data_IF_801001074792
#
_entry.id   IF_801001074792
#
_cell.length_a   1.000
_cell.length_b   1.000
_cell.length_c   1.000
_cell.angle_alpha   90.00
_cell.angle_beta   90.00
_cell.angle_gamma   90.00
#
_symmetry.space_group_name_H-M   'P 1'
#
loop_
_entity.id
_entity.type
_entity.pdbx_description
1 polymer ?
#
# COMPACT_ATOMS: atom_id res chain seq x y z
N UNK A 1 2.44 29.64 -21.84
CA UNK A 1 2.64 28.53 -20.77
C UNK A 1 4.13 28.59 -19.73
N UNK A 2 3.71 28.80 -18.75
CA UNK A 2 5.30 28.33 -17.82
C UNK A 2 5.47 27.08 -17.66
N UNK A 3 6.84 26.83 -17.76
CA UNK A 3 7.69 25.80 -17.75
C UNK A 3 6.46 24.44 -16.94
N UNK A 4 6.38 25.02 -15.51
CA UNK A 4 5.90 24.36 -14.63
C UNK A 4 4.06 23.77 -15.05
N UNK A 5 3.20 24.05 -15.29
CA UNK A 5 2.19 24.18 -15.94
C UNK A 5 1.90 23.15 -17.09
N UNK A 6 3.24 23.24 -18.24
CA UNK A 6 3.11 22.16 -19.26
C UNK A 6 4.19 20.61 -18.68
N UNK A 7 4.81 20.44 -17.45
CA UNK A 7 5.40 19.24 -16.54
C UNK A 7 3.74 19.01 -16.31
N UNK A 8 3.15 20.29 -15.49
CA UNK A 8 2.00 19.48 -15.06
C UNK A 8 1.26 18.46 -15.62
N UNK A 9 0.36 19.45 -16.73
CA UNK A 9 -0.56 18.99 -17.33
C UNK A 9 -0.09 17.66 -18.31
N UNK A 10 1.56 17.33 -18.74
CA UNK A 10 1.99 15.98 -19.05
C UNK A 10 2.04 15.11 -18.38
N UNK A 11 2.59 15.05 -16.71
CA UNK A 11 1.82 14.29 -16.11
C UNK A 11 0.64 14.05 -15.11
N UNK A 12 -0.01 15.04 -15.66
CA UNK A 12 -1.17 14.82 -15.50
C UNK A 12 -1.98 14.06 -16.23
N UNK A 13 -1.67 14.16 -17.40
CA UNK A 13 -2.42 12.87 -18.89
C UNK A 13 -1.93 12.09 -18.68
N UNK A 14 -0.33 11.76 -18.40
CA UNK A 14 0.24 10.46 -18.23
C UNK A 14 -0.37 9.40 -16.94
N UNK A 15 -0.64 10.32 -15.80
CA UNK A 15 -1.30 9.40 -14.54
C UNK A 15 -2.45 8.88 -14.88
N UNK A 16 -3.32 10.03 -15.22
CA UNK A 16 -5.25 9.25 -15.74
C UNK A 16 -5.13 8.52 -16.71
N UNK A 17 -3.80 8.24 -17.84
CA UNK A 17 -4.19 7.43 -18.34
C UNK A 17 -3.46 5.60 -18.37
N UNK A 18 -3.16 6.17 -16.87
CA UNK A 18 -2.38 4.42 -16.27
C UNK A 18 -4.32 3.86 -15.74
N UNK A 19 -4.17 2.69 -16.25
CA UNK A 19 -5.15 1.40 -16.01
C UNK A 19 -5.12 1.11 -14.48
N UNK A 20 -3.86 1.06 -13.81
CA UNK A 20 -3.99 0.95 -12.39
C UNK A 20 -4.42 1.88 -11.55
N UNK A 21 -4.82 2.93 -12.25
CA UNK A 21 -5.09 4.40 -11.53
C UNK A 21 -6.81 4.54 -11.48
N UNK A 22 -7.44 4.01 -12.65
CA UNK A 22 -8.45 3.96 -13.43
C UNK A 22 -9.56 2.90 -12.77
N UNK A 23 -8.71 1.72 -12.58
CA UNK A 23 -9.32 0.24 -11.98
C UNK A 23 -9.87 0.19 -10.79
N UNK A 24 -8.90 0.29 -9.90
CA UNK A 24 -8.97 0.28 -8.55
C UNK A 24 -10.47 1.35 -8.04
N UNK A 25 -11.35 2.52 -9.23
CA UNK A 25 -12.40 3.38 -8.75
C UNK A 25 -13.53 1.84 -9.01
N UNK A 26 -13.27 1.03 -9.99
CA UNK A 26 -14.61 0.37 -10.39
C UNK A 26 -14.40 -0.80 -9.20
N UNK A 27 -13.88 -1.25 -8.76
CA UNK A 27 -13.85 -2.54 -7.56
C UNK A 27 -15.31 -2.31 -6.92
N UNK A 28 -14.98 -0.66 -6.26
CA UNK A 28 -16.42 -0.31 -5.52
C UNK A 28 -17.77 -1.34 -6.16
N UNK A 29 -18.04 -0.33 -7.44
CA UNK A 29 -19.13 -1.15 -8.60
C UNK A 29 -19.38 -2.65 -8.46
N UNK A 30 -17.84 -3.32 -8.12
CA UNK A 30 -18.33 -4.83 -8.57
C UNK A 30 -18.78 -5.20 -6.92
N UNK A 31 -18.43 -4.98 -5.78
CA UNK A 31 -19.32 -5.75 -4.99
C UNK A 31 -19.78 -4.79 -4.00
N UNK A 32 -20.45 -3.54 -4.46
CA UNK A 32 -21.14 -3.20 -4.34
C UNK A 32 -22.91 -3.70 -3.79
N UNK A 33 -23.10 -4.91 -4.58
CA UNK A 33 -24.37 -5.64 -4.26
C UNK A 33 -24.14 -6.78 -3.28
N UNK A 34 -22.99 -7.29 -2.53
CA UNK A 34 -22.51 -7.61 -1.56
C UNK A 34 -22.27 -6.77 -0.12
N UNK A 35 -22.14 -5.12 -0.52
CA UNK A 35 -21.88 -4.61 0.66
C UNK A 35 -22.53 -4.59 1.66
N UNK A 36 -24.17 -5.65 1.90
CA UNK A 36 -24.84 -5.52 2.73
C UNK A 36 -24.34 -6.81 3.48
N UNK A 37 -24.03 -7.57 3.04
CA UNK A 37 -23.13 -8.58 4.05
C UNK A 37 -22.25 -8.76 5.15
N UNK A 38 -21.84 -7.50 4.83
CA UNK A 38 -20.34 -6.84 5.33
C UNK A 38 -21.04 -6.98 6.76
N UNK A 39 -22.51 -6.32 6.97
CA UNK A 39 -23.01 -6.22 8.37
C UNK A 39 -22.43 -4.47 8.94
N UNK A 40 -21.81 -4.65 9.92
CA UNK A 40 -21.29 -3.55 10.62
C UNK A 40 -19.78 -3.14 10.29
N UNK A 41 -19.16 -3.95 9.31
CA UNK A 41 -17.78 -4.06 9.29
C UNK A 41 -17.78 -2.94 7.71
N UNK A 42 -16.82 -2.06 7.62
CA UNK A 42 -16.79 -1.07 6.34
C UNK A 42 -15.87 -1.69 5.55
N UNK A 43 -16.26 -2.09 4.11
CA UNK A 43 -15.50 -2.45 2.81
C UNK A 43 -14.58 -1.26 2.62
N UNK A 44 -13.54 -1.39 2.04
CA UNK A 44 -12.83 -0.29 1.07
C UNK A 44 -11.51 -0.09 1.73
N UNK A 45 -10.75 -0.42 3.19
CA UNK A 45 -9.92 -0.51 3.69
C UNK A 45 -8.87 -1.16 3.31
N UNK A 46 -7.89 -1.17 3.69
CA UNK A 46 -6.60 -2.39 3.13
C UNK A 46 -6.68 -3.82 3.98
N UNK A 47 -7.48 -3.91 5.12
CA UNK A 47 -7.94 -5.24 5.73
C UNK A 47 -9.25 -4.67 6.28
N UNK A 48 -10.22 -6.12 6.06
CA UNK A 48 -11.22 -6.36 7.13
C UNK A 48 -10.93 -5.89 8.70
N UNK A 49 -11.34 -4.44 9.66
CA UNK A 49 -11.49 -4.82 10.77
C UNK A 49 -12.56 -4.86 11.65
N UNK A 50 -12.26 -6.08 12.20
CA UNK A 50 -13.22 -6.95 13.16
C UNK A 50 -13.25 -6.75 14.59
N UNK A 51 -14.12 -6.13 15.10
CA UNK A 51 -14.19 -5.48 16.58
C UNK A 51 -14.13 -7.13 17.23
N UNK A 52 -12.73 -6.83 18.04
CA UNK A 52 -12.70 -8.41 19.44
C UNK A 52 -11.81 -7.70 20.17
N UNK A 53 -12.52 -8.26 21.67
CA UNK A 53 -11.85 -7.54 23.11
C UNK A 53 -11.43 -6.26 23.25
N UNK A 54 -11.91 -5.26 22.64
CA UNK A 54 -11.61 -4.15 22.76
C UNK A 54 -10.33 -3.35 22.03
N UNK A 55 -9.88 -4.36 20.79
CA UNK A 55 -9.37 -4.24 20.05
C UNK A 55 -10.02 -4.69 18.69
N UNK A 56 -8.92 -4.82 17.80
CA UNK A 56 -9.83 -5.01 16.24
C UNK A 56 -8.74 -6.41 15.50
N UNK A 57 -9.46 -7.62 15.00
CA UNK A 57 -8.88 -8.63 14.32
C UNK A 57 -9.06 -7.89 12.96
N UNK A 58 -7.77 -8.39 12.53
CA UNK A 58 -7.25 -7.69 11.25
C UNK A 58 -7.39 -8.71 10.07
N UNK A 59 -8.25 -8.84 9.00
CA UNK A 59 -7.94 -9.97 7.78
C UNK A 59 -7.39 -9.70 6.33
N UNK A 60 -7.07 -9.75 5.81
CA UNK A 60 -6.81 -9.26 4.53
C UNK A 60 -6.05 -10.97 3.24
N UNK A 61 -6.36 -10.27 1.75
CA UNK A 61 -6.01 -11.13 1.31
C UNK A 61 -6.37 -10.82 0.16
N UNK A 62 -4.81 -11.39 -0.42
CA UNK A 62 -4.20 -11.03 -1.87
C UNK A 62 -3.94 -12.31 -2.75
N UNK A 63 -4.32 -11.33 -4.17
CA UNK A 63 -4.40 -12.60 -5.11
C UNK A 63 -2.91 -11.73 -6.27
N UNK A 64 -2.08 -12.38 -6.44
CA UNK A 64 -0.83 -12.29 -7.44
C UNK A 64 -1.23 -12.70 -8.56
N UNK A 65 -0.87 -11.55 -9.93
CA UNK A 65 -0.91 -11.81 -10.88
C UNK A 65 -0.63 -13.19 -11.81
N UNK A 66 -1.38 -13.84 -12.44
CA UNK A 66 -0.89 -15.47 -13.10
C UNK A 66 1.08 -15.11 -13.94
N UNK A 67 0.81 -13.67 -14.81
CA UNK A 67 2.05 -13.28 -15.17
C UNK A 67 2.96 -13.32 -14.59
N UNK A 68 3.01 -12.52 -13.22
CA UNK A 68 3.58 -12.63 -12.42
C UNK A 68 4.12 -13.87 -11.51
N UNK A 69 3.35 -14.70 -11.59
CA UNK A 69 4.03 -15.79 -10.72
C UNK A 69 4.45 -16.89 -12.32
N UNK A 70 3.96 -16.61 -12.98
CA UNK A 70 4.72 -17.27 -13.92
C UNK A 70 6.19 -17.08 -14.61
N UNK A 71 6.41 -15.58 -14.31
CA UNK A 71 7.63 -15.33 -14.77
C UNK A 71 8.78 -15.04 -13.48
N UNK A 72 8.10 -14.45 -12.73
CA UNK A 72 9.13 -14.50 -10.79
C UNK A 72 8.56 -15.47 -10.45
N UNK A 73 8.92 -16.55 -10.02
CA UNK A 73 7.77 -17.48 -9.15
C UNK A 73 8.05 -17.11 -7.38
N UNK A 74 9.93 -17.38 -7.43
CA UNK A 74 10.58 -16.85 -6.00
C UNK A 74 9.46 -15.62 -5.91
N UNK A 75 9.90 -14.57 -6.34
CA UNK A 75 9.76 -13.29 -5.79
C UNK A 75 8.22 -13.30 -5.84
N UNK A 76 7.47 -13.63 -6.60
CA UNK A 76 5.58 -13.49 -6.61
C UNK A 76 5.16 -14.51 -4.82
N UNK A 77 6.03 -15.80 -4.89
CA UNK A 77 5.86 -16.02 -3.97
C UNK A 77 6.33 -15.15 -2.45
N UNK A 78 7.32 -14.65 -2.41
CA UNK A 78 8.14 -13.72 -1.19
C UNK A 78 7.06 -12.38 -1.33
N UNK A 79 5.99 -11.67 -2.21
CA UNK A 79 5.25 -10.67 -2.43
C UNK A 79 3.86 -11.03 -1.83
N UNK A 80 3.68 -12.40 -2.03
CA UNK A 80 2.02 -13.18 -1.10
C UNK A 80 2.31 -12.35 0.30
N UNK A 81 3.71 -12.82 0.85
CA UNK A 81 3.46 -12.86 2.26
C UNK A 81 3.85 -11.28 2.22
N UNK A 82 4.91 -10.57 1.93
CA UNK A 82 5.05 -9.27 1.96
C UNK A 82 4.19 -8.03 2.25
N UNK A 83 3.32 -7.76 0.90
CA UNK A 83 2.03 -7.24 0.66
C UNK A 83 0.93 -7.33 1.85
N UNK A 84 0.69 -8.75 1.88
CA UNK A 84 -0.31 -8.83 3.45
C UNK A 84 -0.23 -8.53 4.75
N UNK A 85 1.25 -8.65 4.52
CA UNK A 85 1.62 -8.20 5.73
C UNK A 85 1.68 -5.94 5.85
N UNK A 86 1.94 -5.70 4.85
CA UNK A 86 1.75 -4.41 4.87
C UNK A 86 0.67 -3.65 4.93
N UNK A 87 -0.71 -4.26 4.48
CA UNK A 87 -2.09 -3.97 4.38
C UNK A 87 -2.29 -4.24 5.89
N UNK A 88 -2.15 -5.30 6.67
CA UNK A 88 -1.99 -5.36 8.51
C UNK A 88 -1.00 -4.40 8.87
N UNK A 89 0.01 -3.60 8.72
CA UNK A 89 0.38 -3.10 9.08
C UNK A 89 0.02 -0.93 9.27
N UNK A 90 -0.26 -1.24 7.14
CA UNK A 90 -0.72 0.24 7.40
C UNK A 90 -2.35 0.52 8.05
N UNK A 91 -2.93 -0.59 8.60
CA UNK A 91 -4.21 -0.70 9.46
C UNK A 91 -3.44 -0.52 11.13
N UNK A 92 -2.41 -0.15 11.34
CA UNK A 92 -1.56 -0.70 12.64
C UNK A 92 -2.11 -1.33 13.22
N UNK A 93 -2.15 -2.73 12.76
CA UNK A 93 -1.89 -3.89 13.32
C UNK A 93 -0.75 -4.94 13.33
N UNK A 94 -0.22 -5.91 13.80
CA UNK A 94 0.82 -6.62 14.03
C UNK A 94 0.40 -8.02 13.62
N UNK A 95 0.63 -8.28 12.24
CA UNK A 95 0.63 -10.11 11.79
C UNK A 95 0.88 -10.87 12.64
N UNK A 96 -0.26 -11.73 12.99
CA UNK A 96 -0.16 -12.82 13.48
C UNK A 96 0.43 -14.30 12.95
N UNK A 97 -0.33 -14.00 11.53
CA UNK A 97 -0.56 -15.54 10.90
C UNK A 97 -0.84 -15.71 9.16
N UNK A 98 -0.15 -15.92 8.33
CA UNK A 98 -0.87 -16.25 7.09
C UNK A 98 -1.09 -17.59 6.73
N UNK A 99 -1.93 -17.67 5.42
CA UNK A 99 -1.96 -18.83 4.40
C UNK A 99 -2.24 -18.55 3.31
N UNK A 100 -1.47 -19.88 2.39
CA UNK A 100 -1.37 -19.51 1.13
C UNK A 100 -2.16 -20.47 0.04
N UNK A 101 -2.84 -19.92 -0.88
CA UNK A 101 -3.53 -20.69 -1.38
C UNK A 101 -3.04 -20.77 -3.07
N UNK A 102 -2.76 -21.84 -3.14
CA UNK A 102 -1.74 -22.31 -4.85
C UNK A 102 -2.24 -22.99 -5.31
N UNK A 103 -2.14 -22.61 -6.62
CA UNK A 103 -2.98 -23.95 -8.28
C UNK A 103 -1.71 -23.55 -9.08
N UNK A 104 -0.98 -24.84 -9.43
CA UNK A 104 0.66 -24.11 -10.02
C UNK A 104 0.86 -25.87 -11.13
N UNK A 105 1.29 -25.52 -12.38
CA UNK A 105 1.35 -26.95 -13.03
C UNK A 105 3.28 -26.77 -12.42
N UNK A 106 3.44 -28.32 -12.21
CA UNK A 106 4.49 -29.27 -12.00
C UNK A 106 4.96 -28.51 -10.32
N UNK A 107 6.36 -29.45 -10.00
CA UNK A 107 6.56 -29.04 -8.55
C UNK A 107 7.73 -28.31 -8.79
N UNK A 108 8.55 -27.94 -9.95
CA UNK A 108 9.51 -27.16 -9.76
C UNK A 108 8.93 -25.54 -9.90
N UNK A 109 8.01 -25.48 -10.32
CA UNK A 109 7.39 -24.10 -10.39
C UNK A 109 6.98 -23.51 -9.06
N UNK A 110 5.93 -24.79 -8.04
CA UNK A 110 5.43 -25.06 -6.89
C UNK A 110 6.89 -25.21 -5.74
N UNK A 111 7.99 -24.89 -5.86
CA UNK A 111 9.03 -24.60 -5.51
C UNK A 111 9.92 -23.74 -4.72
N UNK A 112 10.00 -23.06 -5.63
CA UNK A 112 10.64 -21.70 -6.54
C UNK A 112 9.68 -20.55 -5.84
N UNK A 113 8.17 -20.86 -5.81
CA UNK A 113 6.95 -20.29 -5.42
C UNK A 113 6.83 -20.47 -3.51
N UNK A 114 7.29 -21.39 -3.37
CA UNK A 114 7.47 -21.72 -1.46
C UNK A 114 8.51 -21.24 -1.40
N UNK A 115 10.07 -21.23 -1.64
CA UNK A 115 11.10 -20.88 -1.32
C UNK A 115 11.24 -19.01 -1.21
N UNK A 116 10.20 -18.45 -2.10
CA UNK A 116 9.91 -17.06 -1.83
C UNK A 116 8.97 -16.87 -0.88
N UNK A 117 8.11 -17.32 -0.46
CA UNK A 117 7.03 -17.29 0.84
C UNK A 117 8.14 -17.62 2.53
N UNK A 118 8.41 -18.86 2.05
CA UNK A 118 9.60 -19.33 3.32
C UNK A 118 10.61 -18.20 3.42
N UNK A 119 11.20 -17.36 2.62
CA UNK A 119 12.18 -16.83 2.04
C UNK A 119 11.60 -15.04 3.21
N UNK A 120 9.90 -14.51 2.79
CA UNK A 120 9.55 -13.67 3.11
C UNK A 120 8.76 -13.92 4.60
N UNK A 121 8.73 -15.15 4.94
CA UNK A 121 7.90 -15.75 6.17
C UNK A 121 9.17 -15.58 7.49
N UNK A 122 10.25 -15.92 6.96
CA UNK A 122 11.31 -15.34 8.02
C UNK A 122 11.75 -14.48 8.26
N UNK A 123 11.87 -13.41 7.07
CA UNK A 123 12.72 -12.14 7.22
C UNK A 123 11.71 -11.07 8.20
N UNK A 124 10.22 -11.65 7.74
CA UNK A 124 9.72 -10.56 9.10
C UNK A 124 8.93 -11.25 9.98
N UNK A 125 9.18 -12.68 9.98
CA UNK A 125 8.95 -13.50 11.29
C UNK A 125 7.08 -13.79 11.84
N UNK A 126 7.09 -13.87 10.70
CA UNK A 126 5.37 -14.18 10.48
C UNK A 126 5.15 -15.58 10.01
N UNK A 127 4.41 -16.73 11.27
CA UNK A 127 4.41 -17.57 10.52
C UNK A 127 3.38 -18.22 9.56
N UNK A 128 3.92 -19.30 8.69
CA UNK A 128 2.87 -19.83 7.82
C UNK A 128 2.01 -21.07 8.30
N UNK A 129 0.50 -20.79 8.68
CA UNK A 129 -0.05 -21.43 9.75
C UNK A 129 -1.12 -22.57 8.84
N UNK A 130 -0.84 -22.52 7.44
CA UNK A 130 -1.95 -23.84 6.74
C UNK A 130 -2.19 -23.00 5.33
N UNK A 131 -2.69 -23.75 4.45
CA UNK A 131 -3.10 -23.01 3.29
C UNK A 131 -3.72 -24.27 2.38
N UNK A 132 -3.54 -24.25 1.18
CA UNK A 132 -4.02 -25.47 -0.05
C UNK A 132 -3.41 -25.19 -1.07
N UNK A 133 -2.84 -26.44 -1.45
CA UNK A 133 -1.61 -26.44 -2.73
C UNK A 133 -2.36 -27.48 -3.38
N UNK A 134 -2.49 -27.12 -5.01
CA UNK A 134 -2.98 -28.00 -5.96
C UNK A 134 -1.55 -28.08 -6.97
N UNK A 135 -1.03 -28.54 -7.33
CA UNK A 135 -0.42 -29.04 -8.08
C UNK A 135 -0.92 -29.92 -9.59
N UNK A 136 -0.95 -28.95 -10.64
CA UNK A 136 -1.24 -29.92 -12.12
C UNK A 136 -0.31 -30.04 -12.86
N UNK A 137 -0.77 -31.07 -13.92
CA UNK A 137 -0.23 -31.57 -15.13
C UNK A 137 0.24 -30.41 -16.43
N UNK A 138 -0.66 -29.57 -16.42
CA UNK A 138 -0.72 -28.18 -16.69
C UNK A 138 -1.55 -27.26 -16.58
N UNK A 139 -1.79 -26.36 -16.52
CA UNK A 139 -2.51 -24.82 -16.83
C UNK A 139 -1.96 -23.67 -15.88
N UNK A 140 -2.57 -22.64 -15.56
CA UNK A 140 -2.40 -21.41 -15.33
C UNK A 140 -1.67 -21.51 -13.77
N UNK A 141 -0.69 -20.80 -13.78
CA UNK A 141 -0.53 -20.23 -12.15
C UNK A 141 -1.67 -19.56 -11.25
N UNK A 142 -1.94 -19.99 -10.06
CA UNK A 142 -2.72 -19.15 -9.12
C UNK A 142 -2.02 -19.07 -8.08
N UNK A 143 -1.60 -17.85 -7.66
CA UNK A 143 -0.92 -17.79 -5.83
C UNK A 143 -2.16 -16.81 -5.67
N UNK A 144 -2.72 -17.23 -4.02
CA UNK A 144 -2.90 -16.37 -3.14
C UNK A 144 -2.70 -16.20 -2.11
N UNK A 145 -2.48 -15.43 -0.71
CA UNK A 145 -2.72 -15.08 0.29
C UNK A 145 -3.11 -14.44 1.04
N UNK A 146 -3.86 -15.45 2.53
CA UNK A 146 -4.16 -13.89 3.36
C UNK A 146 -3.54 -13.95 4.74
N UNK A 147 -3.57 -12.96 5.41
CA UNK A 147 -3.20 -13.04 6.75
C UNK A 147 -4.30 -12.55 7.85
N UNK A 148 -4.36 -13.03 8.41
CA UNK A 148 -4.79 -12.28 10.47
C UNK A 148 -3.60 -11.51 10.83
N UNK A 149 -4.33 -10.45 11.29
CA UNK A 149 -3.52 -9.40 12.33
C UNK A 149 -4.42 -8.88 13.14
N UNK A 150 -3.98 -8.54 14.33
CA UNK A 150 -4.23 -7.94 15.50
C UNK A 150 -3.75 -6.55 15.38
N UNK A 151 -5.32 -5.40 15.88
CA UNK A 151 -4.40 -4.01 16.05
C UNK A 151 -5.48 -3.53 17.68
N UNK A 152 -4.42 -2.80 18.47
CA UNK A 152 -5.60 -2.12 19.77
C UNK A 152 -6.24 -1.17 19.13
N UNK A 153 -5.88 0.01 17.94
CA UNK A 153 -6.27 1.08 17.42
C UNK A 153 -6.28 0.75 16.00
N UNK A 154 -6.95 1.70 15.59
CA UNK A 154 -6.75 0.85 13.89
C UNK A 154 -5.78 3.01 13.22
N UNK A 155 -5.11 2.74 12.00
CA UNK A 155 -5.16 3.77 11.01
C UNK A 155 -6.33 3.29 9.87
N UNK A 156 -7.31 3.62 10.03
CA UNK A 156 -8.31 3.73 9.10
C UNK A 156 -8.35 4.32 8.05
N UNK A 157 -8.27 3.99 6.83
CA UNK A 157 -8.99 4.84 5.66
C UNK A 157 -9.80 6.03 5.64
N UNK A 158 -10.96 5.63 6.11
CA UNK A 158 -12.09 6.43 6.49
C UNK A 158 -12.26 7.51 7.56
N UNK A 159 -11.19 8.21 8.03
CA UNK A 159 -11.17 8.99 9.05
C UNK A 159 -10.30 10.07 8.82
N UNK A 160 -9.94 10.36 7.42
CA UNK A 160 -9.33 11.25 7.24
C UNK A 160 -10.07 12.83 7.38
N UNK A 161 -9.34 14.02 7.38
CA UNK A 161 -10.50 15.10 7.37
C UNK A 161 -9.80 16.05 6.91
N UNK A 162 -10.35 17.60 6.51
CA UNK A 162 -9.55 18.76 6.25
C UNK A 162 -9.31 19.16 6.78
N UNK A 163 -8.05 20.21 6.87
CA UNK A 163 -6.90 20.66 7.11
C UNK A 163 -5.99 19.44 8.08
N UNK A 164 -5.89 18.35 7.71
CA UNK A 164 -4.88 16.97 8.43
C UNK A 164 -3.89 17.52 7.42
N UNK A 165 -2.63 17.08 7.45
CA UNK A 165 -1.23 17.33 6.47
C UNK A 165 -1.06 15.91 5.93
N UNK A 166 -0.87 15.76 4.82
CA UNK A 166 -0.93 14.28 3.85
C UNK A 166 0.77 14.52 3.98
N UNK A 167 1.03 12.99 4.86
CA UNK A 167 2.62 12.77 4.70
C UNK A 167 2.60 11.43 3.73
N UNK A 168 3.53 11.32 3.17
CA UNK A 168 4.29 10.26 2.60
C UNK A 168 5.64 9.64 3.50
N UNK A 169 5.38 8.09 3.40
CA UNK A 169 6.25 7.47 3.98
C UNK A 169 6.80 6.45 3.38
N UNK A 170 8.02 6.31 2.89
CA UNK A 170 8.62 5.20 2.00
C UNK A 170 9.85 4.79 2.07
N UNK A 171 10.42 3.60 2.32
CA UNK A 171 11.84 3.03 1.85
C UNK A 171 12.41 3.49 0.67
N UNK A 172 13.59 4.36 0.49
CA UNK A 172 14.58 4.62 -0.46
C UNK A 172 15.43 3.94 -0.63
N UNK A 173 15.81 3.00 0.39
CA UNK A 173 16.87 1.76 0.69
C UNK A 173 16.94 1.23 -0.51
N UNK A 174 15.92 1.08 -1.20
CA UNK A 174 15.50 -0.13 -1.96
C UNK A 174 16.60 -0.09 -3.77
N UNK A 175 15.89 -0.95 -4.46
CA UNK A 175 15.71 -0.93 -6.04
C UNK A 175 14.67 -1.50 -6.86
N UNK A 176 14.74 -1.05 -8.19
CA UNK A 176 13.63 -1.61 -9.08
C UNK A 176 13.73 -2.87 -9.37
N UNK A 177 12.79 -3.75 -9.37
CA UNK A 177 12.74 -5.20 -9.21
C UNK A 177 12.66 -4.96 -11.51
N UNK A 178 13.69 -5.56 -11.60
CA UNK A 178 13.46 -5.68 -13.72
C UNK A 178 12.76 -4.05 -14.37
N UNK A 179 11.86 -4.13 -15.07
CA UNK A 179 11.24 -3.29 -15.72
C UNK A 179 9.74 -2.82 -15.05
N UNK A 180 9.52 -3.03 -14.27
CA UNK A 180 8.40 -3.04 -13.71
C UNK A 180 8.37 -1.61 -12.81
N UNK A 181 7.26 -1.47 -12.33
CA UNK A 181 7.63 0.19 -11.60
C UNK A 181 7.02 -0.50 -9.98
N UNK A 182 7.87 -1.37 -9.80
CA UNK A 182 7.98 -2.00 -8.66
C UNK A 182 9.67 -1.67 -7.75
N UNK A 183 9.18 -0.93 -6.82
CA UNK A 183 10.62 -0.53 -6.21
C UNK A 183 10.82 -1.64 -4.71
N UNK A 184 11.53 -2.49 -4.84
CA UNK A 184 12.22 -3.52 -3.90
C UNK A 184 13.64 -3.10 -2.30
N UNK A 185 13.05 -2.94 -1.52
CA UNK A 185 13.96 -2.55 -0.47
C UNK A 185 13.73 -3.64 0.49
N UNK A 186 12.49 -4.49 0.49
CA UNK A 186 12.79 -5.36 1.28
C UNK A 186 13.82 -7.01 1.19
N UNK A 187 13.73 -7.58 -0.15
CA UNK A 187 14.81 -8.92 0.06
C UNK A 187 16.02 -8.65 0.32
N UNK A 188 16.74 -7.63 0.00
CA UNK A 188 18.05 -7.74 0.84
C UNK A 188 18.38 -6.94 2.22
N UNK A 189 17.47 -6.80 2.72
CA UNK A 189 17.33 -5.74 3.83
C UNK A 189 17.46 -7.11 5.19
N UNK A 190 18.17 -6.69 6.01
CA UNK A 190 18.05 -7.59 7.54
C UNK A 190 16.85 -7.66 8.37
N UNK A 191 16.75 -8.72 8.60
CA UNK A 191 15.04 -9.60 8.72
C UNK A 191 15.05 -8.48 10.05
N UNK A 192 15.59 -8.11 10.98
CA UNK A 192 15.59 -7.10 12.52
C UNK A 192 14.93 -5.65 11.54
N UNK A 193 15.65 -4.85 10.84
CA UNK A 193 14.88 -4.41 10.00
C UNK A 193 13.85 -4.54 9.46
N UNK A 194 13.20 -4.83 8.66
CA UNK A 194 12.26 -5.29 8.24
C UNK A 194 10.65 -5.46 9.13
N UNK A 195 11.45 -6.08 10.64
CA UNK A 195 10.67 -5.99 11.42
C UNK A 195 9.88 -4.89 12.34
N UNK A 196 11.26 -4.23 12.65
CA UNK A 196 11.19 -2.63 13.34
C UNK A 196 10.76 -2.01 12.30
N UNK A 197 10.79 -1.67 10.98
CA UNK A 197 9.89 -0.99 10.27
C UNK A 197 8.70 -1.04 9.94
N UNK A 198 8.12 -2.34 9.95
CA UNK A 198 6.99 -2.59 9.92
C UNK A 198 6.22 -2.45 11.72
N UNK A 199 6.68 -2.27 12.36
CA UNK A 199 6.52 -2.22 13.69
C UNK A 199 6.08 -0.29 14.10
N UNK A 200 6.30 0.20 13.08
CA UNK A 200 6.44 1.93 13.42
C UNK A 200 4.87 2.24 12.87
N UNK A 201 4.43 1.38 12.26
CA UNK A 201 3.04 2.15 11.98
C UNK A 201 2.04 1.67 13.33
N UNK A 202 1.79 0.25 13.72
CA UNK A 202 1.24 0.06 15.19
C UNK A 202 1.45 0.83 15.95
N UNK A 203 2.68 1.15 16.35
CA UNK A 203 3.25 2.55 17.26
C UNK A 203 2.75 3.43 17.68
N UNK A 204 2.61 3.98 15.93
CA UNK A 204 2.07 5.25 15.93
C UNK A 204 0.73 5.32 15.86
N UNK A 205 -0.10 4.15 15.64
CA UNK A 205 -1.60 3.96 15.91
C UNK A 205 -2.13 4.05 17.23
N UNK A 206 -1.19 3.38 18.17
CA UNK A 206 -1.59 3.37 19.67
C UNK A 206 -1.21 4.30 20.29
N UNK A 207 -0.36 5.29 19.82
CA UNK A 207 0.02 6.41 20.45
C UNK A 207 -1.21 7.63 19.60
N UNK A 208 -1.76 7.40 18.84
CA UNK A 208 -3.01 8.68 17.98
C UNK A 208 -2.10 9.43 17.27
N UNK A 209 -1.17 9.37 17.05
CA UNK A 209 -0.19 10.77 16.34
C UNK A 209 -1.05 10.11 15.02
N UNK A 210 -1.65 9.11 14.42
CA UNK A 210 -1.96 9.19 13.18
C UNK A 210 -3.66 9.00 12.98
N UNK A 211 -4.23 9.97 12.08
CA UNK A 211 -5.62 10.06 12.11
C UNK A 211 -6.11 8.60 10.93
N UNK A 212 -5.52 8.77 9.49
CA UNK A 212 -5.98 7.94 8.97
C UNK A 212 -5.08 7.28 7.71
N UNK A 213 -4.77 6.44 7.32
CA UNK A 213 -3.38 6.34 6.13
C UNK A 213 -4.17 5.15 5.05
N UNK A 214 -3.68 4.57 4.42
CA UNK A 214 -3.15 3.53 3.03
C UNK A 214 -2.08 3.20 3.19
N UNK A 215 -1.94 1.75 2.55
CA UNK A 215 -0.78 0.86 2.20
C UNK A 215 -0.63 1.81 0.93
N UNK A 216 0.43 1.95 -0.01
CA UNK A 216 1.00 2.45 -1.72
C UNK A 216 0.74 1.19 -2.23
N UNK A 217 0.01 0.47 -3.13
CA UNK A 217 0.04 -0.40 -3.64
C UNK A 217 0.25 -0.64 -5.37
N UNK A 218 -0.41 -0.99 -6.16
CA UNK A 218 -0.11 -1.33 -7.51
C UNK A 218 -0.65 0.38 -8.21
N UNK A 219 -1.50 0.91 -7.19
CA UNK A 219 -1.98 2.05 -7.88
C UNK A 219 -1.10 3.32 -7.95
N UNK A 220 0.12 3.18 -7.22
CA UNK A 220 1.22 3.75 -7.10
C UNK A 220 0.63 4.92 -5.83
N UNK A 221 1.48 6.27 -5.72
CA UNK A 221 0.98 7.28 -5.08
C UNK A 221 -0.14 7.77 -5.19
N UNK A 222 -0.74 7.71 -6.55
CA UNK A 222 -1.81 8.31 -6.91
C UNK A 222 -3.07 7.69 -6.86
N UNK A 223 -2.95 6.56 -7.32
CA UNK A 223 -4.25 5.54 -7.25
C UNK A 223 -4.25 5.66 -5.50
N UNK A 224 -3.31 5.09 -5.11
CA UNK A 224 -3.76 4.74 -3.72
C UNK A 224 -4.24 6.10 -2.64
N UNK A 225 -3.82 7.37 -3.11
CA UNK A 225 -4.27 8.86 -2.70
C UNK A 225 -5.94 8.81 -2.97
N UNK A 226 -6.30 8.47 -4.06
CA UNK A 226 -7.58 8.84 -4.69
C UNK A 226 -8.24 7.39 -3.61
N UNK A 227 -7.89 6.31 -3.54
CA UNK A 227 -8.63 5.57 -2.68
C UNK A 227 -8.80 5.84 -1.38
N UNK A 228 -8.08 6.01 -0.72
CA UNK A 228 -8.00 7.44 0.49
C UNK A 228 -9.02 8.56 0.72
N UNK A 229 -8.82 9.00 -0.09
CA UNK A 229 -9.83 10.43 -0.71
C UNK A 229 -11.62 9.85 -0.22
N UNK A 230 -11.27 8.71 -1.09
CA UNK A 230 -13.07 8.38 -1.57
C UNK A 230 -13.75 7.64 -0.41
N UNK A 231 -12.46 6.75 0.34
CA UNK A 231 -12.96 6.49 1.61
C UNK A 231 -13.28 7.24 2.56
N UNK A 232 -12.66 8.22 2.93
CA UNK A 232 -13.26 9.88 3.64
C UNK A 232 -14.34 10.53 3.39
N UNK A 233 -14.23 10.25 2.08
CA UNK A 233 -15.30 11.38 1.15
C UNK A 233 -14.34 12.94 1.42
N UNK A 234 -13.25 13.14 0.99
CA UNK A 234 -12.30 14.42 1.44
C UNK A 234 -11.46 14.81 0.11
N UNK A 235 -11.63 16.19 -0.08
CA UNK A 235 -10.58 16.14 -1.41
C UNK A 235 -9.03 15.90 -0.68
N UNK A 236 -7.69 16.13 -1.60
CA UNK A 236 -6.86 16.95 -0.92
C UNK A 236 -5.99 17.65 -2.68
N UNK A 237 -5.01 18.36 -1.55
CA UNK A 237 -3.66 18.93 -2.51
C UNK A 237 -2.72 18.30 -2.58
N UNK A 238 -1.63 17.00 -3.77
CA UNK A 238 -0.58 16.69 -3.69
C UNK A 238 0.55 17.63 -4.17
N UNK A 239 1.24 17.99 -3.71
CA UNK A 239 2.59 18.80 -4.05
C UNK A 239 3.93 17.57 -4.68
N UNK A 240 3.84 17.69 -6.32
CA UNK A 240 4.38 16.35 -6.96
C UNK A 240 6.04 16.91 -6.51
N UNK A 241 6.50 18.39 -6.00
CA UNK A 241 7.78 18.36 -6.22
C UNK A 241 8.06 18.31 -4.86
N UNK A 242 7.49 18.09 -3.85
CA UNK A 242 7.67 17.59 -2.66
C UNK A 242 8.06 16.06 -2.55
N UNK A 243 7.43 15.67 -3.33
CA UNK A 243 7.53 14.02 -3.20
C UNK A 243 8.96 13.23 -3.46
N UNK A 244 9.42 13.12 -2.14
CA UNK A 244 10.84 12.36 -2.06
C UNK A 244 11.13 10.80 -3.21
N UNK A 245 12.06 10.89 -3.74
CA UNK A 245 12.38 10.06 -4.93
C UNK A 245 13.28 9.36 -4.78
N UNK A 246 13.75 7.90 -5.60
CA UNK A 246 15.34 7.31 -5.48
C UNK A 246 16.50 8.71 -6.30
N UNK A 247 17.79 8.72 -6.25
CA UNK A 247 18.54 9.28 -6.88
C UNK A 247 18.29 8.73 -8.28
N UNK A 248 17.75 10.06 -9.32
CA UNK A 248 17.91 10.01 -10.51
C UNK A 248 16.48 9.42 -10.99
N UNK A 249 15.82 9.37 -10.36
CA UNK A 249 14.37 8.22 -10.68
C UNK A 249 13.76 9.13 -11.79
N UNK A 250 12.94 8.73 -12.65
CA UNK A 250 12.23 9.46 -13.36
C UNK A 250 11.06 9.66 -12.22
N UNK A 251 10.13 10.82 -12.16
CA UNK A 251 9.35 11.37 -11.24
C UNK A 251 8.03 10.90 -11.69
N UNK A 252 7.36 10.43 -13.25
CA UNK A 252 6.46 9.84 -13.69
C UNK A 252 6.35 8.48 -13.48
N UNK A 253 7.51 7.88 -13.16
CA UNK A 253 7.82 6.05 -12.89
C UNK A 253 7.33 5.90 -11.41
N UNK A 254 7.79 7.10 -10.67
CA UNK A 254 8.03 7.10 -9.50
C UNK A 254 6.63 7.23 -8.81
N UNK A 255 6.20 7.59 -9.40
CA UNK A 255 4.45 8.11 -8.81
C UNK A 255 3.39 7.30 -9.51
N UNK A 256 3.69 6.07 -10.44
CA UNK A 256 2.96 4.76 -10.55
C UNK A 256 3.78 3.82 -10.10
N UNK A 257 5.19 4.33 -9.07
CA UNK A 257 5.43 2.69 -8.35
C UNK A 257 4.72 2.01 -6.78
N UNK A 258 5.23 0.62 -7.11
CA UNK A 258 4.42 -0.18 -5.84
C UNK A 258 5.94 -0.27 -5.24
N UNK A 259 6.40 0.98 -4.03
CA UNK A 259 6.92 0.48 -3.05
C UNK A 259 6.69 -1.17 -2.20
N UNK A 260 7.90 -1.31 -1.48
CA UNK A 260 7.95 -2.50 -0.95
C UNK A 260 7.69 -2.14 0.65
N UNK A 261 7.62 -1.16 0.82
CA UNK A 261 7.61 -0.49 1.81
C UNK A 261 6.70 1.01 1.76
N UNK A 262 5.62 1.77 1.84
CA UNK A 262 5.23 3.11 1.38
C UNK A 262 3.81 3.29 1.93
N UNK A 263 3.84 4.22 2.24
CA UNK A 263 2.25 4.56 3.05
C UNK A 263 2.09 6.05 2.81
N UNK A 264 1.03 6.27 2.66
CA UNK A 264 0.25 7.70 2.31
C UNK A 264 -0.39 8.01 3.75
N UNK A 265 -0.22 8.74 4.61
CA UNK A 265 -0.88 9.04 6.18
C UNK A 265 -1.45 10.48 6.57
N UNK A 266 -2.76 10.32 6.53
CA UNK A 266 -2.82 11.53 6.85
C UNK A 266 -3.10 12.25 8.55
N UNK A 267 -2.39 13.18 8.94
CA UNK A 267 -2.12 13.35 10.18
C UNK A 267 -2.51 14.59 10.42
N UNK A 268 -2.73 15.04 12.03
CA UNK A 268 -2.78 15.99 12.63
C UNK A 268 -1.58 17.16 12.49
N UNK A 269 -1.86 18.34 11.94
CA UNK A 269 -0.80 19.32 12.25
C UNK A 269 0.54 19.57 13.43
N UNK A 270 -0.21 18.97 14.59
CA UNK A 270 0.26 18.83 15.81
C UNK A 270 1.24 17.66 16.25
N UNK A 271 0.79 16.77 15.19
CA UNK A 271 1.69 15.51 15.41
C UNK A 271 2.44 15.41 14.20
N UNK A 272 2.96 16.11 13.17
CA UNK A 272 3.38 15.64 11.87
C UNK A 272 5.01 15.49 12.55
N UNK A 273 5.47 16.01 13.57
CA UNK A 273 7.04 16.35 13.64
C UNK A 273 6.98 15.04 14.44
N UNK A 274 6.36 14.83 15.39
CA UNK A 274 6.69 12.83 15.66
C UNK A 274 6.33 12.06 14.96
N UNK A 275 5.39 12.09 14.34
CA UNK A 275 5.37 11.14 12.84
C UNK A 275 6.65 11.15 11.88
N UNK A 276 6.99 12.17 11.19
CA UNK A 276 8.46 12.27 10.63
C UNK A 276 9.46 11.90 11.38
N UNK A 277 9.60 12.38 12.63
CA UNK A 277 10.74 11.89 13.31
C UNK A 277 11.08 10.43 13.76
N UNK A 278 9.92 9.86 13.97
CA UNK A 278 9.36 8.23 13.58
C UNK A 278 9.84 7.45 13.00
N UNK A 279 9.87 7.86 11.87
CA UNK A 279 10.11 7.55 10.21
C UNK A 279 11.70 7.76 9.86
N UNK A 280 11.89 8.68 10.50
CA UNK A 280 13.46 9.25 10.01
C UNK A 280 14.16 8.67 10.52
N UNK A 281 14.72 8.57 12.70
CA UNK A 281 14.81 7.65 13.52
C UNK A 281 15.08 5.91 12.83
N UNK A 282 14.46 5.93 11.84
CA UNK A 282 14.75 4.12 11.16
C UNK A 282 15.07 4.45 9.60
N UNK A 283 15.70 5.68 9.33
CA UNK A 283 16.12 6.02 8.20
C UNK A 283 15.15 5.93 7.12
N UNK A 284 14.19 5.65 7.50
CA UNK A 284 12.76 5.77 6.05
C UNK A 284 12.83 7.17 6.22
N UNK A 285 12.45 7.90 4.86
CA UNK A 285 11.74 8.40 4.01
C UNK A 285 10.75 9.27 4.58
N UNK A 286 10.68 10.42 5.06
CA UNK A 286 8.97 10.56 5.74
C UNK A 286 8.85 12.13 5.46
N UNK A 287 8.01 12.61 4.90
CA UNK A 287 7.61 14.43 4.63
C UNK A 287 6.15 14.87 4.07
N UNK A 288 6.03 16.35 4.74
CA UNK A 288 4.78 16.46 3.74
C UNK A 288 4.84 16.66 2.15
N UNK A 289 3.30 16.06 1.67
CA UNK A 289 3.38 16.02 0.67
C UNK A 289 2.22 16.90 0.41
N UNK A 290 1.69 16.96 0.64
CA UNK A 290 0.18 18.10 0.71
C UNK A 290 -0.59 18.06 1.91
N UNK A 291 -2.10 18.31 1.49
CA UNK A 291 -2.76 18.72 2.60
C UNK A 291 -4.34 18.07 2.04
N UNK A 292 -5.28 17.64 3.22
CA UNK A 292 -6.17 16.91 3.24
C UNK A 292 -7.33 18.01 3.06
N UNK A 293 -8.05 18.00 2.19
CA UNK A 293 -9.25 19.24 1.65
C UNK A 293 -10.66 19.08 1.62
N UNK A 294 -11.44 20.14 2.51
CA UNK A 294 -13.21 19.40 2.32
C UNK A 294 -13.71 19.63 1.11
N UNK A 295 -13.08 20.14 0.15
CA UNK A 295 -13.77 20.08 -1.61
C UNK A 295 -14.52 18.93 -2.02
N UNK A 296 -13.63 17.51 -1.65
CA UNK A 296 -14.16 16.28 -2.29
C UNK A 296 -13.72 16.50 -3.91
N UNK A 297 -12.40 17.28 -4.12
CA UNK A 297 -11.35 17.12 -5.52
C UNK A 297 -10.40 17.01 -4.98
N UNK A 298 -9.23 15.83 -5.93
CA UNK A 298 -8.03 15.71 -5.50
C UNK A 298 -7.32 16.69 -6.90
N UNK A 299 -6.78 17.70 -6.50
CA UNK A 299 -5.57 18.62 -6.93
C UNK A 299 -4.37 18.18 -6.99
N UNK A 300 -3.59 18.08 -7.99
CA UNK A 300 -2.43 18.15 -8.29
C UNK A 300 -1.50 19.72 -8.53
N UNK A 301 -0.69 19.72 -7.64
CA UNK A 301 0.22 20.76 -7.85
C UNK A 301 1.71 20.92 -8.08
N UNK A 302 2.47 21.45 -8.53
CA UNK A 302 3.82 21.55 -9.25
C UNK A 302 4.25 22.65 -9.09
N UNK A 303 5.38 22.99 -8.06
CA UNK A 303 5.53 24.63 -8.47
C UNK A 303 4.17 25.49 -8.09
N UNK A 304 4.32 26.73 -8.84
CA UNK A 304 2.64 27.45 -8.61
C UNK A 304 1.65 26.50 -9.61
N UNK A 305 1.62 25.51 -10.50
CA UNK A 305 0.97 25.51 -11.51
C UNK A 305 -0.15 24.50 -10.29
N UNK A 306 -1.29 24.21 -10.95
CA UNK A 306 -2.41 23.33 -10.16
C UNK A 306 -3.37 22.89 -11.39
N UNK A 307 -3.63 21.64 -10.98
CA UNK A 307 -4.52 20.70 -11.73
C UNK A 307 -5.48 20.42 -11.15
N UNK A 308 -6.96 19.74 -11.05
CA UNK A 308 -7.52 19.03 -11.03
C UNK A 308 -7.63 17.82 -11.42
N UNK A 309 -7.15 16.30 -10.93
CA UNK A 309 -6.85 15.32 -11.21
C UNK A 309 -8.48 14.70 -11.72
N UNK A 310 -8.89 13.98 -12.87
CA UNK A 310 -9.71 13.91 -13.01
C UNK A 310 -10.30 12.20 -12.19
N UNK A 311 -10.72 12.50 -10.92
CA UNK A 311 -10.97 11.39 -10.40
C UNK A 311 -12.56 11.67 -8.89
N UNK A 312 -12.87 11.27 -9.27
CA UNK A 312 -14.55 11.56 -8.77
C UNK A 312 -13.89 10.98 -6.94
N UNK A 313 -13.92 11.50 -6.01
CA UNK A 313 -13.88 11.78 -4.79
C UNK A 313 -15.04 11.46 -3.78
#
# INVERSE_FOLDING_TARGET
MNSDTTTLSHLSAFLSAQAAVGDKLAITRAYARAQPLAGAIKIGDDCAAIPDNGGFLLFAGEGMLESFVSNDPWFAGYSAVMVNLSDIAAMGGRPLAIIDILWTPGLEQAAAIWEGITAASQAYGVPVVGGHTTITRSGANFLGAAVLGRAQRLITSFDARPGDELLLAVDLRGKYQGNKPFWNASVAAPAERLRGDLALLPDLAEKGWVRAGKDISNGGIIGTLAMLLQCSRVGAELWLDRILSPDGADLARWLISFPSFGFLLSVDPSQVANVTAAFNDRQIACNRVGEITGSGTFVLVYGTARETFPVTV
#
